data_IF_013925128937
#
_entry.id   IF_013925128937
#
_cell.length_a   1.000
_cell.length_b   1.000
_cell.length_c   1.000
_cell.angle_alpha   90.00
_cell.angle_beta   90.00
_cell.angle_gamma   90.00
#
_symmetry.space_group_name_H-M   'P 1'
#
loop_
_entity.id
_entity.type
_entity.pdbx_description
1 polymer ?
#
# COMPACT_ATOMS: atom_id res chain seq x y z
N UNK A 1 -5.92 71.46 -17.25
CA UNK A 1 -7.35 71.13 -17.51
C UNK A 1 -6.87 69.68 -18.19
N UNK A 2 -7.72 68.95 -17.54
CA UNK A 2 -7.49 67.43 -17.27
C UNK A 2 -8.84 66.88 -18.36
N UNK A 3 -8.32 66.39 -19.90
CA UNK A 3 -9.44 65.93 -20.62
C UNK A 3 -10.11 65.20 -19.92
N UNK A 4 -11.50 65.02 -20.60
CA UNK A 4 -12.40 63.89 -19.71
C UNK A 4 -12.12 62.87 -20.56
N UNK A 5 -11.91 61.69 -19.92
CA UNK A 5 -12.23 60.43 -19.92
C UNK A 5 -13.10 59.69 -20.38
N UNK A 6 -13.52 59.90 -22.13
CA UNK A 6 -14.36 59.32 -22.90
C UNK A 6 -14.22 57.40 -22.86
N UNK A 7 -15.67 57.01 -21.89
CA UNK A 7 -15.58 55.56 -22.12
C UNK A 7 -15.61 55.19 -23.30
N UNK A 8 -15.02 53.69 -23.81
CA UNK A 8 -14.68 52.98 -25.00
C UNK A 8 -15.68 53.26 -25.76
N UNK A 9 -14.66 53.39 -27.40
CA UNK A 9 -15.91 53.60 -28.83
C UNK A 9 -17.37 51.89 -28.68
N UNK A 10 -18.20 52.62 -29.25
CA UNK A 10 -19.60 51.88 -28.89
C UNK A 10 -18.72 51.06 -30.54
N UNK A 11 -19.52 49.97 -30.62
CA UNK A 11 -19.54 49.03 -31.70
C UNK A 11 -19.69 49.70 -32.90
N UNK A 12 -20.82 50.66 -32.97
CA UNK A 12 -21.14 51.69 -34.74
C UNK A 12 -19.91 52.92 -34.36
N UNK A 13 -19.43 53.29 -33.40
CA UNK A 13 -18.60 54.31 -33.67
C UNK A 13 -16.49 53.12 -34.21
N UNK A 14 -16.61 52.25 -33.77
CA UNK A 14 -15.55 51.44 -34.47
C UNK A 14 -15.46 50.88 -35.57
N UNK A 15 -17.33 50.67 -36.26
CA UNK A 15 -17.61 49.96 -37.68
C UNK A 15 -17.29 51.35 -38.26
N UNK A 16 -17.23 52.78 -37.98
CA UNK A 16 -17.26 54.02 -38.61
C UNK A 16 -15.68 54.58 -39.05
N UNK A 17 -14.69 54.09 -37.41
CA UNK A 17 -12.95 54.73 -37.71
C UNK A 17 -12.56 53.61 -38.51
N UNK A 18 -13.23 52.67 -38.82
CA UNK A 18 -12.81 51.31 -39.56
C UNK A 18 -13.00 51.61 -40.81
N UNK A 19 -13.65 52.03 -41.08
CA UNK A 19 -14.42 52.46 -42.68
C UNK A 19 -13.33 53.80 -42.75
N UNK A 20 -12.90 54.78 -42.32
CA UNK A 20 -11.90 55.85 -42.17
C UNK A 20 -10.53 55.41 -42.42
N UNK A 21 -10.50 54.40 -41.83
CA UNK A 21 -8.61 53.85 -41.77
C UNK A 21 -8.88 52.93 -43.31
N UNK A 22 -9.71 52.20 -43.89
CA UNK A 22 -9.76 51.54 -45.19
C UNK A 22 -9.97 53.02 -46.22
N UNK A 23 -10.86 53.78 -46.16
CA UNK A 23 -10.99 54.59 -47.28
C UNK A 23 -9.41 55.61 -47.37
N UNK A 24 -8.04 55.35 -46.93
CA UNK A 24 -6.73 55.69 -46.94
C UNK A 24 -6.79 56.75 -45.67
N UNK A 25 -7.45 57.24 -45.07
CA UNK A 25 -7.57 58.73 -44.20
C UNK A 25 -5.62 58.33 -43.10
N UNK A 26 -5.50 59.56 -42.90
CA UNK A 26 -4.52 59.15 -41.97
C UNK A 26 -5.11 58.85 -40.19
N UNK A 27 -4.41 58.10 -39.48
CA UNK A 27 -4.22 57.95 -38.43
C UNK A 27 -4.61 58.87 -37.58
N UNK A 28 -4.12 60.30 -37.41
CA UNK A 28 -4.06 61.23 -36.88
C UNK A 28 -5.53 62.10 -37.43
N UNK A 29 -5.45 62.05 -38.97
CA UNK A 29 -6.59 62.61 -39.20
C UNK A 29 -8.39 61.49 -38.29
N UNK A 30 -8.32 60.67 -39.26
CA UNK A 30 -9.06 59.74 -38.54
C UNK A 30 -9.48 60.18 -36.49
N UNK A 31 -8.77 59.89 -36.06
CA UNK A 31 -8.78 60.14 -34.67
C UNK A 31 -9.41 61.89 -34.44
N UNK A 32 -8.71 62.48 -35.02
CA UNK A 32 -9.65 63.82 -34.92
C UNK A 32 -10.88 63.80 -35.73
N UNK A 33 -11.14 63.36 -36.18
CA UNK A 33 -12.73 63.23 -36.94
C UNK A 33 -13.65 62.75 -35.88
N UNK A 34 -13.20 61.38 -35.41
CA UNK A 34 -13.58 60.58 -34.61
C UNK A 34 -14.04 60.94 -32.54
N UNK A 35 -13.08 62.48 -32.81
CA UNK A 35 -12.59 62.49 -31.19
C UNK A 35 -12.42 61.53 -30.58
N UNK A 36 -11.58 60.61 -30.77
CA UNK A 36 -10.76 59.50 -29.79
C UNK A 36 -9.37 60.34 -29.73
N UNK A 37 -8.93 58.98 -29.21
CA UNK A 37 -7.25 59.14 -28.75
C UNK A 37 -6.73 58.51 -29.87
N UNK A 38 -5.02 59.05 -30.73
CA UNK A 38 -4.78 58.70 -31.55
C UNK A 38 -4.06 57.23 -31.16
N UNK A 39 -3.87 57.18 -30.65
CA UNK A 39 -3.71 55.33 -29.94
C UNK A 39 -4.45 54.29 -30.36
N UNK A 40 -5.59 54.71 -29.99
CA UNK A 40 -6.94 53.94 -30.61
C UNK A 40 -6.89 54.06 -31.96
N UNK A 41 -7.19 55.04 -32.77
CA UNK A 41 -6.84 54.79 -33.91
C UNK A 41 -5.71 53.72 -34.97
N UNK A 42 -4.28 53.92 -34.12
CA UNK A 42 -2.97 53.37 -34.49
C UNK A 42 -3.00 52.19 -34.23
N UNK A 43 -3.66 51.62 -32.86
CA UNK A 43 -4.14 50.54 -32.66
C UNK A 43 -5.31 49.62 -33.55
N UNK A 44 -5.87 50.22 -34.14
CA UNK A 44 -7.36 49.62 -34.81
C UNK A 44 -6.65 49.49 -36.41
N UNK A 45 -5.80 50.70 -37.12
CA UNK A 45 -4.98 50.80 -38.45
C UNK A 45 -4.44 48.80 -38.49
N UNK A 46 -3.16 48.94 -37.00
CA UNK A 46 -2.61 47.80 -36.83
C UNK A 46 -3.21 46.25 -37.35
N UNK A 47 -4.29 46.71 -36.23
CA UNK A 47 -5.67 45.66 -36.20
C UNK A 47 -5.72 44.58 -37.62
N UNK A 48 -6.07 45.94 -38.45
CA UNK A 48 -6.27 45.37 -39.90
C UNK A 48 -5.51 45.26 -40.98
N UNK A 49 -3.88 45.71 -41.03
CA UNK A 49 -2.80 45.32 -41.39
C UNK A 49 -2.58 43.77 -40.77
N UNK A 50 -2.91 43.15 -39.60
CA UNK A 50 -2.54 41.67 -39.70
C UNK A 50 -3.56 40.92 -40.28
N UNK A 51 -3.20 40.39 -41.99
CA UNK A 51 -4.25 39.80 -42.51
C UNK A 51 -5.59 39.03 -40.95
N UNK A 52 -6.42 38.63 -41.59
CA UNK A 52 -7.78 38.52 -40.46
C UNK A 52 -7.09 36.84 -40.89
N UNK A 53 -7.17 35.98 -39.50
CA UNK A 53 -6.67 34.83 -39.00
C UNK A 53 -7.38 34.33 -39.55
N UNK A 54 -7.29 32.93 -40.25
CA UNK A 54 -8.49 32.20 -41.02
C UNK A 54 -8.96 31.70 -39.69
N UNK A 55 -10.01 31.37 -39.44
CA UNK A 55 -10.68 30.59 -38.47
C UNK A 55 -10.43 28.79 -38.89
N UNK A 56 -9.55 28.63 -37.88
CA UNK A 56 -8.91 27.31 -38.58
C UNK A 56 -10.73 26.41 -38.47
N UNK A 57 -10.91 25.92 -39.66
CA UNK A 57 -11.61 24.81 -39.96
C UNK A 57 -11.47 23.64 -38.76
N UNK A 58 -12.58 23.14 -38.26
CA UNK A 58 -12.72 22.24 -36.90
C UNK A 58 -11.33 20.86 -37.30
N UNK A 59 -9.88 21.10 -37.74
CA UNK A 59 -9.31 19.86 -38.08
C UNK A 59 -9.36 18.77 -36.98
N UNK A 60 -9.91 17.69 -37.64
CA UNK A 60 -10.18 16.37 -36.61
C UNK A 60 -8.75 16.70 -35.90
N UNK A 61 -8.89 15.74 -34.99
CA UNK A 61 -7.87 16.01 -34.04
C UNK A 61 -6.60 15.12 -34.09
N UNK A 62 -5.77 15.37 -35.40
CA UNK A 62 -4.31 14.30 -35.10
C UNK A 62 -3.48 15.64 -34.47
N UNK A 63 -2.97 15.39 -33.29
CA UNK A 63 -2.07 15.24 -32.21
C UNK A 63 -1.25 14.29 -32.82
N UNK A 64 0.38 14.89 -33.31
CA UNK A 64 1.40 13.84 -32.99
C UNK A 64 1.14 12.43 -31.98
N UNK A 65 1.06 11.53 -31.59
CA UNK A 65 1.20 10.66 -30.34
C UNK A 65 -0.56 10.21 -30.33
N UNK A 66 -1.33 10.03 -31.43
CA UNK A 66 -2.52 10.29 -30.83
C UNK A 66 -3.49 8.90 -32.15
N UNK A 67 -2.79 7.97 -32.67
CA UNK A 67 -3.44 6.87 -33.29
C UNK A 67 -3.94 5.81 -32.01
N UNK A 68 -5.28 5.46 -32.78
CA UNK A 68 -5.55 4.37 -31.75
C UNK A 68 -5.07 2.78 -31.92
N UNK A 69 -3.74 2.70 -32.22
CA UNK A 69 -3.01 2.01 -32.38
C UNK A 69 -1.73 2.63 -31.80
N UNK A 70 -1.15 3.66 -31.43
CA UNK A 70 -0.25 4.38 -30.85
C UNK A 70 -0.76 4.08 -29.01
N UNK A 71 -2.03 4.46 -28.80
CA UNK A 71 -2.64 3.83 -27.47
C UNK A 71 -2.44 3.22 -26.94
N UNK A 72 -3.25 1.95 -27.78
CA UNK A 72 -3.30 0.31 -27.81
C UNK A 72 -1.24 -0.41 -27.51
N UNK A 73 -0.55 0.38 -28.16
CA UNK A 73 0.80 -0.34 -28.10
C UNK A 73 1.66 0.35 -26.34
N UNK A 74 1.20 1.68 -26.04
CA UNK A 74 1.36 2.31 -24.94
C UNK A 74 0.93 1.04 -23.83
N UNK A 75 -0.20 1.03 -23.99
CA UNK A 75 -1.36 0.09 -23.20
C UNK A 75 -0.76 -1.41 -22.75
N UNK A 76 -0.38 -2.01 -23.97
CA UNK A 76 0.39 -3.53 -23.96
C UNK A 76 1.66 -3.01 -23.19
N UNK A 77 2.62 -1.96 -23.53
CA UNK A 77 3.63 -1.89 -22.94
C UNK A 77 4.16 -1.68 -21.44
N UNK A 78 2.78 -1.11 -21.01
CA UNK A 78 2.67 -0.75 -19.52
C UNK A 78 2.26 -2.30 -18.84
N UNK A 79 1.08 -2.88 -19.57
CA UNK A 79 0.86 -4.56 -19.18
C UNK A 79 1.97 -5.14 -19.25
N UNK A 80 2.74 -5.13 -20.06
CA UNK A 80 4.15 -6.29 -20.41
C UNK A 80 5.20 -5.98 -18.93
N UNK A 81 4.95 -4.71 -18.49
CA UNK A 81 5.83 -4.06 -17.62
C UNK A 81 4.96 -4.36 -15.96
N UNK A 82 3.82 -4.83 -16.11
CA UNK A 82 3.35 -4.83 -15.37
C UNK A 82 3.64 -6.62 -14.47
N UNK A 83 3.18 -7.78 -15.79
CA UNK A 83 3.28 -8.83 -15.56
C UNK A 83 4.70 -9.54 -15.36
N UNK A 84 5.47 -8.52 -15.90
CA UNK A 84 7.37 -8.78 -15.85
C UNK A 84 7.96 -8.63 -14.53
N UNK A 85 6.89 -7.03 -13.42
CA UNK A 85 7.09 -7.12 -12.10
C UNK A 85 5.97 -8.38 -11.25
N UNK A 86 5.49 -8.81 -11.67
CA UNK A 86 4.64 -9.92 -10.81
C UNK A 86 5.04 -11.04 -11.03
N UNK A 87 5.60 -11.50 -12.42
CA UNK A 87 6.62 -12.71 -12.39
C UNK A 87 7.83 -12.44 -11.29
N UNK A 88 8.82 -11.31 -11.60
CA UNK A 88 9.60 -11.28 -10.94
C UNK A 88 9.32 -11.52 -9.00
N UNK A 89 8.52 -11.00 -9.01
CA UNK A 89 7.89 -10.90 -7.31
C UNK A 89 7.63 -12.99 -6.55
N UNK A 90 6.84 -13.31 -8.02
CA UNK A 90 6.21 -14.53 -7.50
C UNK A 90 7.28 -15.31 -7.51
N UNK A 91 8.49 -15.22 -8.37
CA UNK A 91 9.69 -15.85 -8.74
C UNK A 91 10.41 -15.71 -7.50
N UNK A 92 10.91 -14.53 -7.03
CA UNK A 92 11.68 -14.36 -5.51
C UNK A 92 10.81 -15.09 -4.53
N UNK A 93 9.68 -15.29 -4.30
CA UNK A 93 8.93 -15.51 -3.45
C UNK A 93 8.56 -17.01 -3.11
N UNK A 94 9.06 -17.82 -4.63
CA UNK A 94 9.03 -19.19 -4.73
C UNK A 94 10.62 -19.88 -4.15
N UNK A 95 11.31 -19.03 -4.71
CA UNK A 95 13.10 -19.32 -4.19
C UNK A 95 13.11 -19.22 -2.73
N UNK A 96 12.48 -18.63 -1.90
CA UNK A 96 12.64 -18.29 -0.51
C UNK A 96 11.75 -19.91 -0.20
N UNK A 97 10.62 -19.96 -0.76
CA UNK A 97 9.97 -21.43 -0.21
C UNK A 97 10.69 -22.14 -0.27
N UNK A 98 11.02 -22.13 -1.60
CA UNK A 98 12.04 -24.11 -1.70
C UNK A 98 13.49 -23.80 -0.87
N UNK A 99 14.18 -22.93 -0.58
CA UNK A 99 15.10 -22.37 0.14
C UNK A 99 14.70 -23.42 1.51
N UNK A 100 13.35 -22.87 1.90
CA UNK A 100 13.02 -23.42 3.39
C UNK A 100 12.87 -24.48 3.55
N UNK A 101 12.00 -25.03 2.31
CA UNK A 101 11.66 -26.52 2.22
C UNK A 101 12.76 -27.20 2.30
N UNK A 102 14.30 -26.84 1.24
CA UNK A 102 15.12 -27.76 1.85
C UNK A 102 15.73 -27.54 3.15
N UNK A 103 16.12 -26.40 3.79
CA UNK A 103 16.50 -26.29 5.01
C UNK A 103 15.53 -27.62 5.67
N UNK A 104 14.25 -27.54 5.75
CA UNK A 104 13.51 -28.60 6.76
C UNK A 104 13.58 -29.82 6.54
N UNK A 105 13.70 -30.00 4.77
CA UNK A 105 14.02 -31.55 4.40
C UNK A 105 15.02 -31.77 5.16
N UNK A 106 16.17 -31.13 4.93
CA UNK A 106 17.61 -31.50 5.77
C UNK A 106 17.38 -31.95 6.72
N UNK A 107 16.92 -31.06 7.99
CA UNK A 107 16.75 -31.51 9.24
C UNK A 107 15.98 -32.77 9.46
N UNK A 108 14.98 -32.83 8.65
CA UNK A 108 14.06 -34.36 8.60
C UNK A 108 14.79 -35.62 8.04
N UNK A 109 15.58 -35.56 7.50
CA UNK A 109 16.43 -36.70 6.64
C UNK A 109 18.22 -36.80 7.31
N UNK A 110 18.28 -35.76 8.71
CA UNK A 110 19.55 -36.42 9.11
C UNK A 110 19.56 -37.19 9.98
N UNK A 111 20.18 -38.24 10.19
CA UNK A 111 19.91 -39.28 11.18
C UNK A 111 19.86 -38.60 11.97
N UNK A 112 19.57 -38.93 13.37
CA UNK A 112 19.39 -39.04 14.77
C UNK A 112 20.21 -39.23 15.53
N UNK A 113 21.78 -38.78 15.71
CA UNK A 113 22.70 -39.67 16.61
C UNK A 113 22.15 -39.12 18.14
N UNK A 114 21.22 -39.76 18.74
CA UNK A 114 21.41 -39.26 20.41
C UNK A 114 22.93 -39.03 21.21
N UNK A 115 22.48 -37.97 21.88
CA UNK A 115 23.73 -38.12 22.23
C UNK A 115 24.22 -38.87 23.45
N UNK A 116 25.82 -39.26 23.53
CA UNK A 116 26.27 -40.53 24.33
C UNK A 116 25.87 -39.76 25.78
N UNK A 117 25.40 -38.99 26.55
CA UNK A 117 25.55 -37.85 27.32
C UNK A 117 24.41 -39.11 28.05
N UNK A 118 22.96 -39.61 27.12
CA UNK A 118 22.22 -39.63 28.03
C UNK A 118 22.08 -40.78 28.72
N UNK A 119 21.67 -41.21 29.82
CA UNK A 119 21.30 -41.67 30.71
C UNK A 119 20.52 -42.89 30.19
N UNK A 120 21.54 -44.06 29.76
CA UNK A 120 21.08 -45.37 29.88
C UNK A 120 19.82 -45.93 30.70
N UNK A 121 18.78 -46.24 30.09
CA UNK A 121 17.56 -46.55 30.58
C UNK A 121 18.63 -48.39 30.92
N UNK A 122 18.75 -48.27 32.25
CA UNK A 122 19.22 -49.98 32.67
C UNK A 122 17.98 -50.67 32.87
N UNK A 123 18.08 -51.55 31.81
CA UNK A 123 16.47 -52.31 32.03
C UNK A 123 16.11 -53.20 32.85
N UNK A 124 16.26 -52.89 33.90
CA UNK A 124 15.52 -53.43 35.17
C UNK A 124 14.50 -53.11 35.82
N UNK A 125 13.75 -54.28 36.04
CA UNK A 125 12.37 -54.19 36.07
C UNK A 125 11.92 -52.96 37.24
N UNK A 126 10.93 -52.42 36.36
CA UNK A 126 10.77 -51.18 37.61
C UNK A 126 10.54 -51.36 38.52
N UNK A 127 11.89 -50.75 39.35
CA UNK A 127 11.63 -51.13 41.15
C UNK A 127 11.24 -49.77 41.06
N UNK A 128 10.33 -49.91 42.36
CA UNK A 128 9.66 -48.67 42.38
C UNK A 128 10.02 -47.38 43.48
N UNK A 129 11.15 -47.04 42.48
CA UNK A 129 12.23 -45.67 43.10
C UNK A 129 11.02 -44.60 43.19
N UNK A 130 11.07 -44.17 44.46
CA UNK A 130 10.25 -43.01 44.61
C UNK A 130 10.92 -42.11 43.49
N UNK A 131 9.65 -41.22 42.73
CA UNK A 131 9.82 -40.41 42.15
C UNK A 131 9.43 -39.05 42.69
N UNK A 132 9.74 -38.11 41.71
CA UNK A 132 9.15 -36.73 42.53
C UNK A 132 8.58 -35.87 41.25
N UNK A 133 7.37 -35.83 41.13
CA UNK A 133 7.05 -35.13 39.56
C UNK A 133 7.60 -33.53 39.71
N UNK A 134 7.67 -33.15 39.02
CA UNK A 134 8.17 -31.59 38.93
C UNK A 134 7.25 -30.85 38.04
N UNK A 135 6.38 -29.82 37.88
CA UNK A 135 6.10 -29.30 37.37
C UNK A 135 5.62 -27.76 37.32
N UNK A 136 5.62 -27.51 36.24
CA UNK A 136 6.17 -25.93 35.87
C UNK A 136 4.72 -25.08 35.47
N UNK A 137 3.77 -23.75 36.41
CA UNK A 137 2.52 -23.26 36.43
C UNK A 137 2.99 -21.96 36.51
N UNK A 138 2.55 -21.49 35.07
CA UNK A 138 3.04 -20.37 34.78
C UNK A 138 1.78 -19.45 33.82
N UNK A 139 2.27 -18.23 33.33
CA UNK A 139 1.55 -17.46 32.10
C UNK A 139 -0.28 -17.91 32.24
N UNK A 140 -0.64 -17.52 33.50
CA UNK A 140 -2.18 -18.09 33.29
C UNK A 140 -2.82 -16.82 33.44
N UNK A 141 -1.87 -15.61 32.69
CA UNK A 141 -3.23 -14.15 32.13
C UNK A 141 -4.17 -14.18 32.95
N UNK A 142 -4.75 -14.37 34.24
CA UNK A 142 -6.19 -14.22 34.92
C UNK A 142 -6.51 -12.82 34.95
N UNK A 143 -7.68 -12.77 34.04
CA UNK A 143 -8.05 -11.47 34.24
C UNK A 143 -8.17 -10.60 32.94
N UNK A 144 -7.07 -10.80 32.38
CA UNK A 144 -6.61 -10.13 31.21
C UNK A 144 -7.32 -10.83 29.95
N UNK A 145 -7.98 -10.04 28.80
CA UNK A 145 -8.55 -10.53 28.04
C UNK A 145 -7.92 -10.03 26.38
N UNK A 146 -7.18 -10.98 25.47
CA UNK A 146 -6.54 -10.40 24.88
C UNK A 146 -7.27 -11.91 23.69
N UNK A 147 -7.43 -10.68 22.11
CA UNK A 147 -8.22 -11.46 21.28
C UNK A 147 -7.21 -12.75 20.53
N UNK A 148 -7.31 -13.16 19.80
CA UNK A 148 -6.63 -13.53 18.69
C UNK A 148 -6.09 -12.93 17.77
N UNK A 149 -6.82 -11.92 17.09
CA UNK A 149 -6.23 -10.67 15.99
C UNK A 149 -4.79 -9.66 16.76
N UNK A 150 -4.88 -9.81 18.60
CA UNK A 150 -3.59 -9.25 18.96
C UNK A 150 -2.65 -10.18 18.85
N UNK A 151 -2.89 -11.21 18.78
CA UNK A 151 -1.46 -12.22 18.84
C UNK A 151 -1.24 -12.84 17.31
N UNK A 152 -1.87 -12.07 16.34
CA UNK A 152 -1.66 -12.56 14.92
C UNK A 152 -2.02 -13.69 14.62
N UNK A 153 -3.15 -14.23 15.21
CA UNK A 153 -4.01 -15.63 15.30
C UNK A 153 -3.25 -16.64 15.84
N UNK A 154 -2.59 -16.30 17.04
CA UNK A 154 -1.53 -17.32 17.83
C UNK A 154 -2.61 -17.61 18.59
N UNK A 155 -3.24 -17.33 19.19
CA UNK A 155 -4.14 -17.76 20.53
C UNK A 155 -5.08 -16.59 20.73
N UNK A 156 -6.37 -16.40 21.89
CA UNK A 156 -6.73 -15.75 22.45
C UNK A 156 -5.99 -15.50 24.20
N UNK A 157 -6.89 -15.04 25.02
CA UNK A 157 -6.38 -15.07 26.48
C UNK A 157 -7.95 -14.64 26.96
N UNK A 158 -8.53 -15.23 27.57
CA UNK A 158 -9.70 -14.96 28.19
C UNK A 158 -9.87 -15.71 29.89
N UNK A 159 -11.39 -15.07 30.51
CA UNK A 159 -11.32 -16.53 31.82
C UNK A 159 -11.80 -17.74 31.56
N UNK A 160 -12.44 -18.15 30.10
CA UNK A 160 -12.83 -19.70 29.95
C UNK A 160 -12.02 -19.99 29.42
N UNK A 161 -11.01 -19.04 28.74
CA UNK A 161 -9.55 -20.21 27.97
C UNK A 161 -8.75 -20.60 29.15
N UNK A 162 -8.39 -19.94 30.44
CA UNK A 162 -7.90 -19.79 31.36
C UNK A 162 -8.37 -20.86 32.68
N UNK A 163 -9.16 -21.17 32.43
CA UNK A 163 -9.83 -22.21 33.19
C UNK A 163 -9.53 -23.27 32.44
N UNK A 164 -10.32 -23.40 31.15
CA UNK A 164 -9.90 -24.66 30.28
C UNK A 164 -8.51 -25.34 30.28
N UNK A 165 -7.38 -24.53 30.06
CA UNK A 165 -5.96 -24.45 30.32
C UNK A 165 -5.67 -25.12 31.77
N UNK A 166 -5.71 -24.53 32.54
CA UNK A 166 -5.65 -24.89 34.21
C UNK A 166 -6.33 -26.51 34.40
N UNK A 167 -7.54 -26.61 33.86
CA UNK A 167 -7.77 -27.87 34.16
C UNK A 167 -7.48 -28.95 32.78
N UNK A 168 -7.12 -28.63 32.06
CA UNK A 168 -5.81 -29.15 30.73
C UNK A 168 -4.64 -29.97 31.67
N UNK A 169 -4.36 -28.83 32.47
CA UNK A 169 -2.66 -28.82 32.93
C UNK A 169 -2.68 -30.05 33.95
N UNK A 170 -3.98 -29.65 34.90
CA UNK A 170 -3.81 -30.47 36.37
C UNK A 170 -4.38 -31.84 36.05
N UNK A 171 -5.49 -32.15 35.25
CA UNK A 171 -5.70 -33.00 34.26
C UNK A 171 -4.69 -34.10 33.54
N UNK A 172 -3.87 -33.73 33.04
CA UNK A 172 -2.75 -34.10 32.48
C UNK A 172 -1.75 -34.43 33.51
N UNK A 173 -1.00 -33.88 34.54
CA UNK A 173 -0.54 -33.85 35.79
C UNK A 173 -1.06 -35.29 36.41
N UNK A 174 -2.04 -35.60 36.84
CA UNK A 174 -3.08 -36.71 37.20
C UNK A 174 -2.81 -37.77 35.87
N UNK A 175 -3.04 -37.63 35.08
CA UNK A 175 -2.97 -38.94 34.15
C UNK A 175 -1.38 -39.34 33.95
N UNK A 176 -0.51 -38.67 33.87
CA UNK A 176 1.14 -38.57 33.84
C UNK A 176 1.38 -39.57 35.25
N UNK A 177 0.51 -38.78 36.53
CA UNK A 177 0.89 -39.88 37.71
C UNK A 177 0.38 -40.80 38.07
N UNK A 178 -0.79 -41.22 37.49
CA UNK A 178 -1.76 -42.20 37.49
C UNK A 178 -1.14 -43.71 36.80
N UNK A 179 -1.42 -43.34 35.47
CA UNK A 179 -1.42 -44.07 34.65
C UNK A 179 0.26 -44.39 33.77
N UNK A 180 1.18 -43.25 33.71
CA UNK A 180 2.36 -43.45 33.23
C UNK A 180 3.72 -43.56 34.12
N UNK A 181 3.71 -43.05 35.17
CA UNK A 181 4.65 -43.14 36.43
C UNK A 181 5.02 -44.14 37.32
N UNK A 182 5.71 -44.37 38.34
CA UNK A 182 5.62 -45.22 39.02
C UNK A 182 4.61 -45.65 40.31
N UNK A 183 4.01 -44.72 39.92
CA UNK A 183 2.47 -44.24 41.39
C UNK A 183 2.80 -44.58 42.60
N UNK A 184 4.12 -44.27 42.74
CA UNK A 184 4.37 -44.00 44.23
C UNK A 184 5.17 -42.37 44.48
N UNK A 185 4.62 -41.76 44.80
CA UNK A 185 4.96 -40.06 44.63
C UNK A 185 5.17 -39.57 46.25
N UNK A 186 5.94 -39.14 47.00
CA UNK A 186 6.37 -39.16 48.37
C UNK A 186 5.59 -37.59 48.58
N UNK A 187 5.71 -36.50 47.32
CA UNK A 187 4.85 -35.52 46.95
C UNK A 187 5.43 -34.89 45.60
N UNK A 188 4.65 -34.00 45.64
CA UNK A 188 5.05 -33.19 44.27
C UNK A 188 5.57 -31.63 43.97
N UNK A 189 6.38 -31.86 42.92
CA UNK A 189 6.63 -30.07 43.16
C UNK A 189 6.70 -29.06 41.87
N UNK A 190 5.65 -27.95 42.79
CA UNK A 190 5.14 -26.95 42.01
C UNK A 190 6.10 -26.30 41.75
N UNK A 191 6.56 -25.82 40.59
CA UNK A 191 7.26 -24.34 40.80
C UNK A 191 6.41 -23.34 39.91
N UNK A 192 5.93 -22.40 40.95
CA UNK A 192 4.91 -21.21 40.41
C UNK A 192 6.49 -20.18 39.88
N UNK A 193 5.89 -19.77 38.57
CA UNK A 193 6.63 -18.81 37.62
C UNK A 193 5.79 -17.35 37.84
N UNK A 194 6.09 -16.48 36.20
CA UNK A 194 5.01 -15.82 36.22
C UNK A 194 3.95 -15.86 35.85
N UNK A 195 3.21 -14.97 36.23
CA UNK A 195 1.30 -15.22 35.56
C UNK A 195 1.46 -14.76 33.71
#
# INVERSE_FOLDING_TARGET
>A
MTKPHRPHLSDTEMARLDALLRSGVTQSEAARQMGCNRKTAARRARLMQVPAAQKPEPAGAFRLGGSPADRRIVALEDEVKRLRRELREAHRDGLDEESVREILGRMADSPEEPPDWLVRDRGGKRTRAAEVPVTIWSDWHLGESVSPAETFGLGGYDLSIAEARVRRLVEAIIDLCRNHGPGTYPGIVVNLLGD
#
